data_IF_834528000460
#
_entry.id   IF_834528000460
#
_cell.length_a   1.000
_cell.length_b   1.000
_cell.length_c   1.000
_cell.angle_alpha   90.00
_cell.angle_beta   90.00
_cell.angle_gamma   90.00
#
_symmetry.space_group_name_H-M   'P 1'
#
loop_
_entity.id
_entity.type
_entity.pdbx_description
1 polymer ?
#
# COMPACT_ATOMS: atom_id res chain seq x y z
N UNK A 1 -31.28 20.64 66.00
CA UNK A 1 -30.19 20.25 65.06
C UNK A 1 -30.11 19.66 64.17
N UNK A 2 -30.45 20.45 63.26
CA UNK A 2 -30.65 19.97 61.73
C UNK A 2 -29.06 19.96 61.12
N UNK A 3 -28.28 19.13 60.69
CA UNK A 3 -26.96 18.77 59.81
C UNK A 3 -27.03 18.98 58.85
N UNK A 4 -26.94 20.25 58.14
CA UNK A 4 -26.13 20.99 56.77
C UNK A 4 -25.52 19.59 55.49
N UNK A 5 -25.78 18.67 55.15
CA UNK A 5 -24.62 18.34 54.27
C UNK A 5 -24.43 19.22 52.75
N UNK A 6 -23.72 20.02 52.83
CA UNK A 6 -23.01 20.84 51.87
C UNK A 6 -22.66 19.65 50.44
N UNK A 7 -23.53 19.42 49.81
CA UNK A 7 -23.08 18.73 48.54
C UNK A 7 -22.10 19.73 48.09
N UNK A 8 -20.76 19.73 47.40
CA UNK A 8 -19.94 20.08 46.83
C UNK A 8 -20.13 19.51 45.51
N UNK A 9 -21.17 20.30 44.53
CA UNK A 9 -20.56 19.79 43.05
C UNK A 9 -19.39 20.13 42.89
N UNK A 10 -18.59 18.87 42.64
CA UNK A 10 -17.30 18.99 41.75
C UNK A 10 -17.64 19.41 40.65
N UNK A 11 -17.67 20.71 39.96
CA UNK A 11 -18.07 21.08 38.47
C UNK A 11 -16.43 20.80 38.25
N UNK A 12 -16.52 19.50 37.21
CA UNK A 12 -15.12 18.85 36.25
C UNK A 12 -15.65 19.63 35.35
N UNK A 13 -14.46 20.91 35.41
CA UNK A 13 -13.77 21.43 33.76
C UNK A 13 -13.64 20.80 33.09
N UNK A 14 -14.40 20.83 31.85
CA UNK A 14 -14.25 20.11 30.93
C UNK A 14 -12.83 20.23 30.54
N UNK A 15 -11.82 19.33 30.25
CA UNK A 15 -10.85 19.37 30.12
C UNK A 15 -10.90 19.34 28.85
N UNK A 16 -10.05 20.40 28.18
CA UNK A 16 -9.68 20.86 27.11
C UNK A 16 -9.12 19.42 25.81
N UNK A 17 -9.45 18.76 25.45
CA UNK A 17 -9.57 17.68 24.62
C UNK A 17 -8.72 17.89 23.37
N UNK A 18 -7.36 17.90 23.75
CA UNK A 18 -6.92 18.21 22.40
C UNK A 18 -6.95 17.16 21.29
N UNK A 19 -6.58 17.07 19.57
CA UNK A 19 -6.74 16.58 18.42
C UNK A 19 -5.46 16.16 17.83
N UNK A 20 -4.60 15.68 18.86
CA UNK A 20 -2.91 15.30 18.80
C UNK A 20 -3.20 14.03 17.94
N UNK A 21 -4.09 12.98 17.73
CA UNK A 21 -4.27 12.14 17.25
C UNK A 21 -3.79 12.27 15.55
N UNK A 22 -4.99 13.25 15.39
CA UNK A 22 -5.13 13.19 13.95
C UNK A 22 -3.60 14.12 13.32
N UNK A 23 -3.04 14.90 14.35
CA UNK A 23 -1.52 15.29 13.87
C UNK A 23 -0.82 13.95 13.61
N UNK A 24 -0.53 12.82 14.20
CA UNK A 24 0.03 11.67 13.86
C UNK A 24 -0.65 10.71 12.83
N UNK A 25 -2.05 10.99 12.63
CA UNK A 25 -2.00 10.24 10.93
C UNK A 25 -1.77 11.00 10.03
N UNK A 26 -1.71 12.26 10.31
CA UNK A 26 -1.34 12.81 9.14
C UNK A 26 -0.11 12.83 8.75
N UNK A 27 0.95 12.25 9.65
CA UNK A 27 2.57 12.25 10.04
C UNK A 27 2.73 10.76 9.00
N UNK A 28 1.20 9.49 9.76
CA UNK A 28 2.12 8.49 9.47
C UNK A 28 1.31 8.13 7.53
N UNK A 29 0.28 8.78 7.39
CA UNK A 29 0.02 9.09 6.09
C UNK A 29 0.80 9.91 5.09
N UNK A 30 1.57 11.05 5.49
CA UNK A 30 2.71 11.51 4.90
C UNK A 30 3.70 10.44 4.71
N UNK A 31 4.27 9.72 5.77
CA UNK A 31 5.09 8.55 5.78
C UNK A 31 4.96 7.91 4.40
N UNK A 32 3.61 6.90 4.75
CA UNK A 32 3.13 6.03 4.11
C UNK A 32 3.33 6.46 2.40
N UNK A 33 2.70 7.85 2.14
CA UNK A 33 2.71 8.87 0.53
C UNK A 33 4.66 9.05 0.01
N UNK A 34 5.51 9.45 1.02
CA UNK A 34 6.57 9.15 0.56
C UNK A 34 7.34 7.51 0.68
N UNK A 35 6.90 6.56 0.81
CA UNK A 35 7.18 5.36 1.18
C UNK A 35 6.66 4.36 -0.48
N UNK A 36 5.43 5.11 -0.88
CA UNK A 36 5.01 4.84 -1.77
C UNK A 36 5.72 5.34 -3.24
N UNK A 37 5.54 6.89 -2.90
CA UNK A 37 6.56 7.55 -3.87
C UNK A 37 7.85 6.94 -4.49
N UNK A 38 8.54 6.17 -3.57
CA UNK A 38 9.45 5.47 -4.13
C UNK A 38 9.30 4.31 -4.76
N UNK A 39 8.40 3.64 -5.08
CA UNK A 39 8.41 2.77 -5.80
C UNK A 39 7.68 3.47 -7.35
N UNK A 40 7.19 4.51 -7.44
CA UNK A 40 6.77 4.69 -8.35
C UNK A 40 7.47 5.94 -9.50
N UNK A 41 8.53 6.44 -8.61
CA UNK A 41 9.62 7.36 -9.16
C UNK A 41 10.86 6.70 -9.78
N UNK A 42 10.72 5.38 -9.38
CA UNK A 42 11.64 4.28 -10.62
C UNK A 42 11.18 3.91 -12.03
N UNK A 43 9.45 3.73 -11.94
CA UNK A 43 8.99 3.41 -13.04
C UNK A 43 9.22 4.92 -13.88
N UNK A 44 9.01 6.33 -13.65
CA UNK A 44 9.05 7.39 -14.19
C UNK A 44 10.70 7.58 -14.77
N UNK A 45 11.83 7.33 -13.54
CA UNK A 45 12.98 7.63 -14.24
C UNK A 45 13.55 6.02 -15.06
N UNK A 46 12.80 5.33 -15.26
CA UNK A 46 12.84 3.85 -15.50
C UNK A 46 13.50 4.31 -17.20
N UNK A 47 12.60 5.30 -17.62
CA UNK A 47 13.09 5.13 -19.53
C UNK A 47 14.51 5.99 -19.44
N UNK A 48 14.98 6.52 -18.71
CA UNK A 48 15.72 7.27 -18.62
C UNK A 48 17.06 6.12 -18.11
N UNK A 49 16.94 5.31 -17.22
CA UNK A 49 18.07 4.49 -16.78
C UNK A 49 18.32 3.35 -17.84
N UNK A 50 17.65 3.22 -18.22
CA UNK A 50 17.25 2.00 -19.67
C UNK A 50 18.03 2.49 -20.67
N UNK A 51 18.19 3.61 -20.70
CA UNK A 51 18.88 4.77 -21.99
C UNK A 51 20.28 4.90 -21.46
N UNK A 52 20.31 5.29 -20.74
CA UNK A 52 21.94 5.37 -20.19
C UNK A 52 23.04 3.91 -19.80
N UNK A 53 22.39 2.73 -18.87
CA UNK A 53 22.68 1.59 -19.40
C UNK A 53 22.26 0.20 -20.21
N UNK A 54 21.89 0.61 -21.03
CA UNK A 54 21.62 0.04 -21.93
C UNK A 54 20.42 -1.21 -21.51
N UNK A 55 19.38 -0.94 -20.73
CA UNK A 55 19.09 -2.33 -19.72
C UNK A 55 17.68 -2.54 -20.99
N UNK A 56 17.16 -3.75 -21.14
CA UNK A 56 16.20 -4.81 -21.75
C UNK A 56 15.32 -4.11 -21.49
N UNK A 57 13.69 -4.69 -21.74
CA UNK A 57 12.62 -4.49 -21.17
C UNK A 57 12.78 -5.80 -19.98
N UNK A 58 13.57 -6.91 -20.24
CA UNK A 58 13.17 -8.05 -19.46
C UNK A 58 14.07 -7.84 -17.87
N UNK A 59 15.53 -7.24 -18.50
CA UNK A 59 16.42 -6.46 -17.24
C UNK A 59 15.46 -5.05 -16.49
N UNK A 60 15.07 -4.44 -16.95
CA UNK A 60 13.72 -3.46 -16.73
C UNK A 60 12.85 -4.24 -15.57
N UNK A 61 12.15 -4.70 -16.01
CA UNK A 61 11.09 -6.15 -15.11
C UNK A 61 11.31 -6.56 -14.18
N UNK A 62 13.00 -7.11 -13.97
CA UNK A 62 13.67 -7.66 -12.67
C UNK A 62 14.24 -6.66 -12.06
N UNK A 63 14.36 -5.40 -12.10
CA UNK A 63 14.79 -4.09 -11.62
C UNK A 63 13.52 -3.82 -10.50
N UNK A 64 12.17 -3.54 -11.37
CA UNK A 64 11.19 -3.25 -10.87
C UNK A 64 10.32 -3.71 -9.83
N UNK A 65 10.75 -5.16 -9.70
CA UNK A 65 10.65 -6.44 -9.49
C UNK A 65 10.92 -6.46 -7.81
N UNK A 66 12.32 -6.39 -8.20
CA UNK A 66 13.54 -6.86 -7.06
C UNK A 66 13.14 -6.05 -5.28
N UNK A 67 12.16 -4.72 -5.62
CA UNK A 67 11.78 -4.66 -4.56
C UNK A 67 10.63 -5.42 -4.00
N UNK A 68 9.58 -6.27 -4.33
CA UNK A 68 8.53 -7.24 -3.76
C UNK A 68 9.03 -8.44 -3.43
N UNK A 69 10.18 -9.01 -4.28
CA UNK A 69 11.19 -9.97 -3.77
C UNK A 69 11.63 -10.07 -2.13
N UNK A 70 12.12 -8.71 -1.89
CA UNK A 70 12.84 -8.67 -0.46
C UNK A 70 11.76 -7.92 0.29
N UNK A 71 10.27 -7.44 0.00
CA UNK A 71 9.20 -6.94 0.54
C UNK A 71 8.24 -8.31 1.57
N UNK A 72 8.40 -9.42 0.62
CA UNK A 72 7.82 -10.76 0.86
C UNK A 72 8.39 -11.24 1.93
N UNK A 73 9.37 -11.55 1.81
CA UNK A 73 10.56 -11.96 2.66
C UNK A 73 10.91 -11.51 3.86
N UNK A 74 10.82 -10.11 3.51
CA UNK A 74 11.12 -9.25 4.65
C UNK A 74 9.93 -9.42 5.66
N UNK A 75 8.94 -9.74 5.46
CA UNK A 75 7.15 -8.96 6.01
C UNK A 75 7.16 -9.90 7.83
N UNK A 76 7.93 -11.01 7.60
CA UNK A 76 7.84 -11.67 9.11
C UNK A 76 9.45 -11.38 9.75
N UNK A 77 10.19 -11.74 9.08
CA UNK A 77 11.70 -10.78 10.41
C UNK A 77 11.35 -9.34 10.21
N UNK A 78 10.67 -8.44 9.71
CA UNK A 78 10.31 -7.23 10.07
C UNK A 78 9.64 -7.05 10.59
N UNK A 79 8.33 -7.84 10.74
CA UNK A 79 7.52 -7.74 11.74
C UNK A 79 8.02 -8.09 13.67
N UNK A 80 8.69 -9.39 13.43
CA UNK A 80 9.54 -9.72 14.72
C UNK A 80 10.48 -8.62 15.11
N UNK A 81 11.48 -7.92 14.39
CA UNK A 81 11.79 -6.69 14.97
C UNK A 81 11.14 -5.50 15.26
N UNK A 82 10.32 -5.72 14.92
CA UNK A 82 9.02 -4.18 15.44
C UNK A 82 8.56 -4.25 16.45
N UNK A 83 7.90 -5.87 16.75
CA UNK A 83 7.82 -6.32 18.09
C UNK A 83 9.27 -5.94 19.07
N UNK A 84 10.11 -6.15 18.34
CA UNK A 84 11.45 -6.45 19.72
C UNK A 84 11.30 -4.86 20.23
N UNK A 85 11.91 -4.06 18.98
CA UNK A 85 12.18 -2.72 18.84
C UNK A 85 11.23 -1.66 19.14
N UNK A 86 10.06 -2.01 19.49
CA UNK A 86 8.78 -1.05 19.38
C UNK A 86 8.60 0.31 18.12
N UNK A 87 8.11 0.44 17.65
CA UNK A 87 7.33 1.56 16.91
C UNK A 87 8.01 2.52 16.73
N UNK A 88 8.16 3.51 17.46
CA UNK A 88 9.31 4.58 16.99
C UNK A 88 10.54 4.33 16.59
N UNK A 89 11.05 3.38 17.46
CA UNK A 89 12.87 2.95 17.06
C UNK A 89 12.90 2.48 15.31
N UNK A 90 11.60 1.17 15.21
CA UNK A 90 12.25 0.78 13.86
C UNK A 90 11.77 1.39 13.00
N UNK A 91 10.43 2.02 12.97
CA UNK A 91 10.02 2.69 11.99
C UNK A 91 10.95 3.84 11.79
N UNK A 92 11.36 4.98 12.41
CA UNK A 92 12.55 5.64 12.39
C UNK A 92 14.17 5.13 11.85
N UNK A 93 14.53 4.01 12.21
CA UNK A 93 15.51 3.30 11.14
C UNK A 93 15.17 3.14 9.83
N UNK A 94 14.11 2.33 9.94
CA UNK A 94 13.70 1.97 8.38
C UNK A 94 13.94 3.31 7.34
N UNK A 95 13.26 4.23 7.97
CA UNK A 95 13.10 5.75 7.02
C UNK A 95 14.35 6.24 7.13
N UNK A 96 15.41 5.91 7.60
CA UNK A 96 16.62 7.18 7.58
C UNK A 96 17.45 5.55 6.78
N UNK A 97 17.61 4.49 6.76
CA UNK A 97 18.04 3.31 5.90
C UNK A 97 17.48 3.31 4.52
N UNK A 98 16.11 3.62 4.44
CA UNK A 98 15.87 3.19 3.35
C UNK A 98 15.55 4.93 2.53
N UNK A 99 16.02 5.90 2.75
CA UNK A 99 16.34 7.45 2.24
C UNK A 99 17.26 7.05 1.86
N UNK A 100 18.11 6.51 2.55
CA UNK A 100 19.81 6.65 2.00
C UNK A 100 20.54 5.83 0.71
N UNK A 101 19.12 4.30 1.21
CA UNK A 101 19.26 3.62 0.34
C UNK A 101 18.85 3.85 -1.37
N UNK A 102 17.86 4.73 -1.47
CA UNK A 102 16.79 5.51 -2.44
C UNK A 102 17.84 6.49 -3.08
N UNK A 103 18.54 7.26 -1.98
CA UNK A 103 19.35 7.99 -2.54
C UNK A 103 20.66 7.76 -3.30
N UNK A 104 21.15 7.02 -2.96
CA UNK A 104 22.36 5.79 -3.64
C UNK A 104 21.87 4.83 -4.82
N UNK A 105 20.68 4.86 -5.04
CA UNK A 105 20.08 4.62 -6.47
C UNK A 105 20.32 6.08 -7.74
N UNK A 106 20.51 6.81 -6.83
CA UNK A 106 20.53 7.95 -7.99
C UNK A 106 21.80 8.55 -7.94
N UNK A 107 22.91 7.62 -7.49
CA UNK A 107 24.56 7.77 -7.91
C UNK A 107 25.18 6.84 -8.30
N UNK A 108 24.28 5.56 -8.91
CA UNK A 108 24.75 4.69 -9.50
C UNK A 108 25.69 5.00 -10.98
N UNK A 109 24.86 5.59 -11.95
CA UNK A 109 25.66 6.75 -12.75
C UNK A 109 26.88 7.15 -12.83
N UNK A 110 27.33 7.56 -11.37
CA UNK A 110 28.72 8.21 -11.25
C UNK A 110 29.99 6.92 -10.69
N UNK A 111 29.32 5.51 -9.95
CA UNK A 111 30.08 4.87 -9.58
C UNK A 111 30.41 3.63 -11.32
N UNK A 112 29.70 3.25 -12.06
CA UNK A 112 29.88 2.49 -12.89
C UNK A 112 29.15 2.70 -14.27
N UNK A 113 29.77 2.37 -15.32
CA UNK A 113 29.18 2.69 -16.43
C UNK A 113 28.88 1.64 -17.54
N UNK A 114 29.33 0.55 -16.19
CA UNK A 114 28.95 -1.05 -17.21
C UNK A 114 27.80 -1.80 -16.41
N UNK A 115 26.79 -2.47 -17.84
CA UNK A 115 25.58 -2.80 -17.84
C UNK A 115 25.58 -3.78 -16.46
N UNK A 116 26.51 -4.73 -16.76
CA UNK A 116 25.99 -5.55 -15.73
C UNK A 116 26.34 -5.30 -14.32
N UNK A 117 27.41 -4.51 -13.75
CA UNK A 117 27.36 -3.83 -12.48
C UNK A 117 26.31 -2.89 -11.95
N UNK A 118 25.69 -1.81 -12.87
CA UNK A 118 24.82 -1.23 -12.82
C UNK A 118 23.25 -1.94 -12.49
N UNK A 119 23.27 -2.98 -13.01
CA UNK A 119 22.00 -4.29 -13.11
C UNK A 119 21.79 -4.74 -11.91
N UNK A 120 23.34 -4.92 -11.21
CA UNK A 120 23.69 -5.48 -10.06
C UNK A 120 23.03 -4.40 -8.97
N UNK A 121 23.74 -3.45 -9.08
CA UNK A 121 23.48 -2.20 -7.60
C UNK A 121 22.10 -1.80 -7.87
N UNK A 122 21.47 -1.85 -9.18
CA UNK A 122 20.11 -1.56 -8.84
C UNK A 122 19.26 -2.58 -8.07
N UNK A 123 19.29 -3.46 -8.79
CA UNK A 123 18.75 -5.31 -8.47
C UNK A 123 19.03 -5.17 -6.70
N UNK A 124 20.26 -4.94 -5.98
CA UNK A 124 20.65 -5.08 -4.82
C UNK A 124 20.26 -4.15 -3.91
N UNK A 125 20.24 -2.48 -4.77
CA UNK A 125 19.32 -1.52 -4.00
C UNK A 125 18.09 -1.80 -3.55
N UNK A 126 17.37 -2.03 -4.65
CA UNK A 126 16.39 -2.13 -4.79
C UNK A 126 15.54 -2.91 -3.87
N UNK A 127 16.33 -4.37 -3.76
CA UNK A 127 16.17 -5.36 -3.14
C UNK A 127 16.05 -5.11 -1.47
N UNK A 128 17.20 -4.38 -1.16
CA UNK A 128 17.44 -3.77 0.16
C UNK A 128 16.55 -2.63 0.99
N UNK A 129 15.84 -2.18 -0.35
CA UNK A 129 14.84 -1.12 -0.13
C UNK A 129 13.61 -2.13 0.81
N UNK A 130 13.19 -3.11 -0.50
CA UNK A 130 12.36 -3.95 0.10
C UNK A 130 12.43 -4.81 1.47
N UNK A 131 13.44 -5.13 2.20
CA UNK A 131 13.50 -5.82 3.13
C UNK A 131 13.43 -4.57 4.48
N UNK A 132 14.24 -3.02 4.07
CA UNK A 132 14.18 -2.13 5.41
C UNK A 132 12.26 -1.19 5.19
N UNK A 133 11.33 -1.45 4.43
CA UNK A 133 10.61 -1.34 4.27
C UNK A 133 9.66 -2.27 4.55
N UNK A 134 9.89 -3.56 4.30
CA UNK A 134 8.92 -4.36 4.88
C UNK A 134 8.02 -4.67 6.36
N UNK A 135 8.60 -3.85 7.73
CA UNK A 135 7.91 -3.35 8.42
C UNK A 135 7.48 -2.25 9.09
N UNK A 136 7.41 -1.45 7.69
CA UNK A 136 6.50 0.23 7.68
C UNK A 136 5.02 -0.11 7.61
N UNK A 137 4.46 -1.26 7.16
CA UNK A 137 3.19 -1.40 6.67
C UNK A 137 2.71 -1.59 8.22
N UNK A 138 2.79 -3.00 8.81
CA UNK A 138 2.60 -3.44 10.16
C UNK A 138 2.49 -2.30 11.01
N UNK A 139 3.67 -1.32 11.23
CA UNK A 139 3.77 -0.14 12.13
C UNK A 139 3.24 1.07 11.94
N UNK A 140 2.57 0.84 10.35
CA UNK A 140 1.47 2.65 10.41
C UNK A 140 0.15 1.56 11.11
N UNK A 141 0.09 0.27 10.98
CA UNK A 141 -1.54 -0.43 11.61
C UNK A 141 -1.23 -0.64 13.19
N UNK A 142 0.10 -0.69 13.70
CA UNK A 142 0.34 -0.20 15.31
C UNK A 142 0.16 0.81 15.98
N UNK A 143 0.08 2.53 15.39
CA UNK A 143 0.15 3.17 15.23
C UNK A 143 -1.45 3.66 15.63
N UNK A 144 -1.86 3.30 14.14
CA UNK A 144 -3.06 3.14 14.72
C UNK A 144 -4.18 2.65 15.74
N UNK A 145 -3.92 1.58 15.90
CA UNK A 145 -4.76 0.73 16.87
C UNK A 145 -3.73 1.68 18.21
N UNK A 146 -2.88 2.26 18.36
CA UNK A 146 -2.14 2.32 19.54
C UNK A 146 -2.98 4.14 20.06
N UNK A 147 -3.28 4.65 18.92
CA UNK A 147 -3.64 6.28 18.42
C UNK A 147 -4.93 6.89 18.90
N UNK A 148 -5.77 5.23 18.42
CA UNK A 148 -7.17 5.22 18.08
C UNK A 148 -8.30 4.92 18.42
N UNK A 149 -9.18 5.23 19.06
CA UNK A 149 -10.32 4.46 19.43
C UNK A 149 -10.72 3.41 18.07
N UNK A 150 -11.69 2.32 18.63
CA UNK A 150 -11.98 0.96 17.73
C UNK A 150 -12.81 1.97 16.99
N UNK A 151 -13.72 3.15 17.03
CA UNK A 151 -14.41 3.68 16.43
C UNK A 151 -13.90 4.12 14.81
N UNK A 152 -12.84 4.95 15.34
CA UNK A 152 -12.09 5.75 14.26
C UNK A 152 -11.01 4.98 13.77
N UNK A 153 -11.05 3.76 14.24
CA UNK A 153 -9.95 2.80 13.52
C UNK A 153 -9.61 2.80 12.23
N UNK A 154 -11.02 2.54 11.64
CA UNK A 154 -11.39 2.49 10.42
C UNK A 154 -11.13 3.60 9.32
N UNK A 155 -11.58 4.78 9.75
CA UNK A 155 -10.65 6.16 8.88
C UNK A 155 -9.32 6.10 9.09
N UNK A 156 -8.37 6.03 10.54
CA UNK A 156 -6.90 6.01 10.30
C UNK A 156 -6.39 5.21 9.29
N UNK A 157 -7.05 4.17 9.28
CA UNK A 157 -6.58 2.40 8.12
C UNK A 157 -6.20 3.12 6.94
N UNK A 158 -8.07 3.13 6.77
CA UNK A 158 -8.41 4.05 5.17
C UNK A 158 -7.36 4.62 4.72
N UNK A 159 -6.96 6.26 5.62
CA UNK A 159 -6.79 6.83 5.07
C UNK A 159 -4.73 6.60 4.54
N UNK A 160 -4.03 5.92 5.90
CA UNK A 160 -2.86 5.53 5.46
C UNK A 160 -2.84 4.57 4.16
N UNK A 161 -3.55 3.43 4.22
CA UNK A 161 -3.82 2.89 2.58
C UNK A 161 -4.14 3.69 1.37
N UNK A 162 -4.68 4.61 1.59
CA UNK A 162 -4.46 5.43 0.73
C UNK A 162 -3.50 6.26 0.33
N UNK A 163 -2.27 6.20 0.66
CA UNK A 163 -1.30 6.75 0.27
C UNK A 163 -0.71 6.32 -0.82
N UNK A 164 -0.75 5.12 -1.57
CA UNK A 164 -0.69 4.98 -2.58
C UNK A 164 -0.96 5.65 -3.71
N UNK A 165 -2.32 6.21 -3.79
CA UNK A 165 -2.52 6.92 -4.88
C UNK A 165 -2.17 7.83 -4.64
N UNK A 166 -1.63 9.20 -3.28
CA UNK A 166 -1.52 10.18 -3.24
C UNK A 166 -0.21 10.05 -3.30
N UNK A 167 0.88 9.36 -3.32
CA UNK A 167 2.15 9.21 -3.98
C UNK A 167 2.28 9.08 -5.40
N UNK A 168 1.37 8.37 -5.92
CA UNK A 168 1.43 8.39 -7.56
C UNK A 168 1.00 9.77 -7.72
N UNK A 169 -0.51 10.02 -7.19
CA UNK A 169 -0.56 11.58 -8.00
C UNK A 169 0.17 12.62 -7.73
N UNK A 170 0.91 13.00 -6.45
CA UNK A 170 1.66 13.87 -6.30
C UNK A 170 3.20 13.68 -6.44
N UNK A 171 4.10 12.27 -6.29
CA UNK A 171 5.15 12.24 -6.63
C UNK A 171 5.00 12.06 -8.16
N UNK A 172 5.03 11.15 -8.88
CA UNK A 172 5.02 11.26 -10.61
C UNK A 172 5.15 12.66 -11.30
N UNK A 173 4.41 13.53 -11.38
CA UNK A 173 4.37 14.91 -11.77
C UNK A 173 5.70 15.63 -11.14
N UNK A 174 6.05 15.58 -9.64
CA UNK A 174 7.19 15.79 -9.40
C UNK A 174 8.42 15.14 -10.21
N UNK A 175 8.55 13.76 -9.77
CA UNK A 175 9.27 12.85 -10.30
C UNK A 175 9.67 13.58 -11.70
N UNK A 176 8.53 12.94 -12.68
CA UNK A 176 9.02 13.96 -14.13
C UNK A 176 9.21 15.50 -14.30
N UNK A 177 8.91 16.65 -13.67
CA UNK A 177 9.74 17.62 -13.75
C UNK A 177 11.24 17.57 -13.30
N UNK A 178 11.45 16.98 -12.25
CA UNK A 178 12.80 16.72 -11.79
C UNK A 178 13.95 16.38 -12.52
N UNK A 179 12.80 15.07 -13.48
CA UNK A 179 13.81 14.00 -14.71
C UNK A 179 14.44 15.09 -15.81
N UNK A 180 13.25 16.06 -15.89
CA UNK A 180 13.46 16.24 -17.41
C UNK A 180 14.80 18.06 -17.18
N UNK A 181 14.61 18.47 -16.12
CA UNK A 181 15.16 19.09 -15.75
C UNK A 181 16.95 18.66 -15.19
N UNK A 182 16.50 17.71 -14.21
CA UNK A 182 18.15 17.49 -13.77
C UNK A 182 18.53 15.94 -13.97
N UNK A 183 17.72 15.02 -14.55
CA UNK A 183 18.13 14.05 -15.12
C UNK A 183 17.83 12.80 -14.30
N UNK A 184 17.32 11.74 -14.60
CA UNK A 184 17.17 10.26 -14.04
C UNK A 184 17.36 10.20 -12.71
N UNK A 185 19.00 10.65 -12.40
CA UNK A 185 19.57 10.36 -10.78
C UNK A 185 18.61 11.78 -9.73
N UNK A 186 17.80 12.74 -10.11
CA UNK A 186 17.55 13.74 -9.44
C UNK A 186 16.21 13.49 -8.45
N UNK A 187 15.37 12.86 -9.02
CA UNK A 187 13.86 12.09 -8.09
C UNK A 187 14.72 11.55 -6.80
N UNK A 188 15.42 10.65 -7.01
CA UNK A 188 15.78 9.48 -6.35
C UNK A 188 16.38 10.39 -5.06
N UNK A 189 17.38 11.42 -5.17
CA UNK A 189 18.77 12.06 -4.37
C UNK A 189 16.92 13.30 -3.39
N UNK A 190 16.48 13.55 -4.48
CA UNK A 190 15.81 14.30 -3.35
C UNK A 190 14.64 13.47 -3.20
N UNK A 191 14.16 12.37 -3.40
CA UNK A 191 13.08 11.92 -2.09
C UNK A 191 13.82 10.88 -1.24
N UNK A 192 15.43 10.89 -1.22
CA UNK A 192 15.98 10.16 0.00
C UNK A 192 16.35 11.56 0.91
N UNK A 193 16.43 12.79 0.67
CA UNK A 193 16.59 14.12 1.02
C UNK A 193 14.69 14.20 1.92
N UNK A 194 14.17 14.08 1.21
CA UNK A 194 12.68 14.52 1.84
C UNK A 194 12.42 13.38 3.30
N UNK A 195 12.88 11.87 2.43
CA UNK A 195 12.49 10.78 3.50
C UNK A 195 13.72 11.10 4.80
N UNK A 196 14.78 11.45 5.07
CA UNK A 196 15.54 12.10 5.72
C UNK A 196 14.65 13.16 6.52
N UNK A 197 14.64 14.57 5.78
CA UNK A 197 13.85 14.96 6.80
C UNK A 197 12.46 14.58 7.45
N UNK A 198 11.69 13.78 6.86
CA UNK A 198 10.55 12.99 7.30
C UNK A 198 10.93 12.37 8.66
N UNK A 199 12.10 11.46 8.59
CA UNK A 199 12.81 10.92 9.98
C UNK A 199 12.98 11.77 10.63
N UNK A 200 14.09 12.73 11.13
CA UNK A 200 13.77 14.45 11.46
C UNK A 200 12.51 14.34 12.71
N UNK A 201 11.34 14.63 11.91
CA UNK A 201 10.16 15.22 11.84
C UNK A 201 9.20 13.94 12.89
N UNK A 202 9.75 12.31 12.13
CA UNK A 202 9.11 11.54 13.41
C UNK A 202 9.77 10.92 14.23
N UNK A 203 11.27 11.99 14.51
CA UNK A 203 11.99 11.33 16.08
C UNK A 203 11.25 12.50 17.13
N UNK A 204 10.94 13.86 16.63
CA UNK A 204 10.18 14.55 17.76
C UNK A 204 8.71 14.45 17.51
N UNK A 205 8.52 14.58 16.87
CA UNK A 205 6.39 14.21 16.58
C UNK A 205 6.29 12.79 17.13
N UNK A 206 6.67 11.90 17.18
CA UNK A 206 6.07 10.16 17.17
C UNK A 206 6.65 9.87 19.57
N UNK A 207 5.65 10.05 19.74
CA UNK A 207 5.65 9.37 20.89
C UNK A 207 4.47 8.77 21.09
N UNK A 208 4.27 7.17 22.53
CA UNK A 208 3.29 6.57 23.06
C UNK A 208 2.72 8.08 23.36
N UNK A 209 1.18 7.33 23.86
CA UNK A 209 0.21 8.75 23.84
C UNK A 209 0.56 9.22 25.31
N UNK A 210 0.39 8.02 26.02
CA UNK A 210 0.91 8.19 27.82
C UNK A 210 2.13 9.80 27.97
N UNK A 211 3.02 9.42 26.64
CA UNK A 211 4.41 10.02 26.87
C UNK A 211 4.38 11.63 26.15
N UNK A 212 3.22 11.62 25.14
CA UNK A 212 2.89 12.66 24.03
C UNK A 212 3.05 13.69 24.88
N UNK A 213 3.80 15.13 24.68
CA UNK A 213 3.93 16.43 25.35
C UNK A 213 2.70 17.11 25.17
N UNK A 214 1.79 17.03 24.17
CA UNK A 214 0.33 17.61 23.85
C UNK A 214 -0.52 17.28 23.73
N UNK A 215 -0.72 15.92 24.40
CA UNK A 215 -1.61 15.26 24.70
C UNK A 215 -2.30 15.87 26.08
N UNK A 216 -3.39 16.05 25.70
CA UNK A 216 -4.21 16.24 27.44
C UNK A 216 -4.70 15.51 27.76
N UNK A 217 -5.11 15.37 29.10
CA UNK A 217 -5.88 14.33 29.66
C UNK A 217 -6.69 13.66 28.95
N UNK A 218 -7.76 14.83 29.09
CA UNK A 218 -9.53 14.56 28.18
C UNK A 218 -9.27 13.72 26.65
N UNK A 219 -7.81 14.04 26.31
CA UNK A 219 -7.46 12.85 24.97
C UNK A 219 -7.49 11.73 24.91
N UNK A 220 -6.65 11.59 26.29
CA UNK A 220 -5.84 10.38 26.65
C UNK A 220 -6.95 9.31 27.08
N UNK A 221 -8.15 10.30 28.14
CA UNK A 221 -9.17 9.25 28.65
C UNK A 221 -10.28 8.79 27.57
N UNK A 222 -10.48 9.55 26.43
CA UNK A 222 -11.01 9.55 25.40
C UNK A 222 -10.48 8.21 24.41
N UNK A 223 -8.79 7.75 24.25
CA UNK A 223 -8.71 7.59 23.51
C UNK A 223 -8.68 5.80 24.18
N UNK A 224 -8.37 5.93 25.48
CA UNK A 224 -8.02 4.77 26.28
C UNK A 224 -9.47 4.29 26.58
N UNK A 225 -11.00 5.05 26.77
CA UNK A 225 -12.24 4.49 26.92
C UNK A 225 -12.69 4.29 25.39
N UNK A 226 -12.04 4.54 24.71
CA UNK A 226 -12.41 3.82 23.18
C UNK A 226 -11.70 2.59 22.77
N UNK A 227 -10.64 1.94 23.53
CA UNK A 227 -10.49 0.83 23.88
C UNK A 227 -8.89 0.80 22.61
N UNK A 228 -8.27 2.05 22.76
CA UNK A 228 -6.96 2.12 22.11
C UNK A 228 -5.51 1.26 23.19
N UNK A 229 -4.81 0.39 22.00
CA UNK A 229 -3.97 -0.14 22.95
C UNK A 229 -2.48 0.73 22.92
N UNK A 230 -2.77 1.74 23.88
CA UNK A 230 -1.76 2.75 24.35
C UNK A 230 -0.75 2.18 24.81
N UNK A 231 -0.38 0.75 25.37
CA UNK A 231 1.05 0.03 25.95
C UNK A 231 1.21 -0.55 25.23
N UNK A 232 1.01 -1.01 23.50
CA UNK A 232 1.29 -2.09 23.15
C UNK A 232 2.58 -2.05 22.27
N UNK A 233 3.75 -1.37 22.73
CA UNK A 233 5.06 -1.19 22.38
C UNK A 233 5.67 -1.03 23.91
N UNK A 234 5.35 -1.69 25.03
CA UNK A 234 5.95 -2.10 26.41
C UNK A 234 6.37 -3.29 26.23
N UNK A 235 7.48 -3.60 26.84
CA UNK A 235 7.78 -4.98 26.94
C UNK A 235 7.40 -6.08 28.03
N UNK A 236 6.00 -5.57 28.39
CA UNK A 236 5.21 -6.24 29.06
C UNK A 236 4.29 -7.32 28.35
N UNK A 237 3.85 -6.54 27.39
CA UNK A 237 2.75 -7.09 26.15
C UNK A 237 3.73 -7.57 25.01
N UNK A 238 4.70 -7.50 25.01
CA UNK A 238 5.67 -8.15 23.64
C UNK A 238 5.98 -9.42 24.20
N UNK A 239 5.83 -9.83 25.23
CA UNK A 239 6.65 -11.21 26.12
C UNK A 239 4.80 -12.02 26.03
N UNK A 240 3.76 -11.65 25.77
CA UNK A 240 2.65 -12.01 26.00
C UNK A 240 1.66 -12.91 25.05
N UNK A 241 2.25 -12.90 23.72
CA UNK A 241 1.19 -12.76 22.79
C UNK A 241 1.05 -14.12 22.35
N UNK A 242 -0.13 -14.59 22.12
CA UNK A 242 -0.68 -16.07 22.30
C UNK A 242 -0.05 -16.74 21.16
N UNK A 243 0.54 -18.07 21.34
CA UNK A 243 0.94 -19.17 20.10
C UNK A 243 0.11 -19.24 19.42
N UNK A 244 0.42 -19.27 18.27
CA UNK A 244 -0.62 -19.60 16.91
C UNK A 244 -1.71 -20.95 17.48
N UNK A 245 -2.75 -21.10 17.05
CA UNK A 245 -3.21 -22.30 17.59
C UNK A 245 -2.50 -23.87 16.36
N UNK A 246 -2.25 -25.01 17.02
CA UNK A 246 -1.80 -25.85 15.88
C UNK A 246 -3.04 -26.08 14.89
N UNK A 247 -2.55 -26.31 13.68
CA UNK A 247 -4.06 -26.29 12.37
C UNK A 247 -4.21 -24.94 11.71
N UNK A 248 -3.86 -23.77 12.59
CA UNK A 248 -4.62 -22.23 11.93
C UNK A 248 -4.12 -22.34 10.87
N UNK A 249 -2.45 -22.90 10.66
CA UNK A 249 -2.41 -22.68 8.90
C UNK A 249 -2.89 -23.25 7.96
N UNK A 250 -3.06 -24.79 8.17
CA UNK A 250 -3.97 -25.90 7.36
C UNK A 250 -5.15 -25.16 7.43
N UNK A 251 -5.88 -25.21 8.33
CA UNK A 251 -7.39 -24.13 8.19
C UNK A 251 -7.49 -22.97 7.06
N UNK A 252 -6.61 -21.83 7.47
CA UNK A 252 -6.22 -20.85 6.40
C UNK A 252 -6.34 -21.51 4.86
N UNK A 253 -4.90 -22.14 4.50
CA UNK A 253 -4.29 -22.70 3.36
C UNK A 253 -5.77 -23.91 2.66
N UNK A 254 -6.65 -24.45 3.43
CA UNK A 254 -7.53 -26.14 2.76
C UNK A 254 -8.68 -25.12 2.84
N UNK A 255 -9.00 -23.87 3.21
CA UNK A 255 -10.25 -23.10 2.55
C UNK A 255 -10.75 -22.48 1.27
N UNK A 256 -11.09 -23.10 0.67
CA UNK A 256 -11.73 -22.55 -0.58
C UNK A 256 -11.89 -21.35 -1.16
N UNK A 257 -12.83 -20.40 -0.24
CA UNK A 257 -12.96 -19.63 -0.12
C UNK A 257 -12.02 -18.35 -0.04
N UNK A 258 -11.25 -18.42 1.25
CA UNK A 258 -10.00 -17.97 1.46
C UNK A 258 -8.99 -18.12 0.17
N UNK A 259 -8.90 -19.01 -0.79
CA UNK A 259 -8.12 -19.31 -2.13
C UNK A 259 -8.66 -18.06 -2.84
N UNK A 260 -10.11 -17.81 -2.78
CA UNK A 260 -10.77 -17.25 -3.93
C UNK A 260 -10.68 -15.19 -3.34
N UNK A 261 -10.25 -15.27 -2.19
CA UNK A 261 -9.70 -14.36 -1.76
C UNK A 261 -8.23 -13.61 -2.29
N UNK A 262 -7.63 -14.71 -2.04
CA UNK A 262 -6.07 -14.49 -2.06
C UNK A 262 -5.71 -14.43 -3.34
N UNK A 263 -6.07 -15.27 -4.52
CA UNK A 263 -6.04 -15.14 -5.81
C UNK A 263 -6.58 -13.43 -6.20
N UNK A 264 -8.16 -13.47 -5.96
CA UNK A 264 -8.63 -11.81 -6.07
C UNK A 264 -7.59 -10.97 -5.31
N UNK A 265 -6.57 -11.19 -4.59
CA UNK A 265 -5.87 -9.45 -4.10
C UNK A 265 -4.56 -9.74 -5.01
N UNK A 266 -3.93 -11.12 -5.20
CA UNK A 266 -3.11 -11.13 -6.16
C UNK A 266 -3.40 -10.58 -7.76
N UNK A 267 -4.43 -10.65 -8.25
CA UNK A 267 -4.99 -9.94 -9.18
C UNK A 267 -5.33 -8.32 -9.08
N UNK A 268 -5.67 -8.46 -8.06
CA UNK A 268 -5.30 -6.22 -7.83
C UNK A 268 -4.51 -5.78 -7.35
N UNK A 269 -3.40 -6.41 -6.94
CA UNK A 269 -1.66 -6.04 -6.61
C UNK A 269 -1.38 -6.35 -8.02
N UNK A 270 -1.47 -6.97 -8.74
CA UNK A 270 -1.05 -7.24 -10.41
C UNK A 270 -1.07 -5.93 -10.93
N UNK A 271 -2.44 -5.85 -11.06
CA UNK A 271 -2.84 -4.34 -11.42
C UNK A 271 -2.54 -3.15 -10.79
N UNK A 272 -2.17 -2.77 -9.65
CA UNK A 272 -1.19 -2.17 -9.07
C UNK A 272 -0.18 -1.51 -9.54
N UNK A 273 0.53 -2.97 -9.53
CA UNK A 273 1.83 -2.65 -9.89
C UNK A 273 2.41 -2.64 -11.53
N UNK A 274 1.26 -3.15 -12.45
CA UNK A 274 1.32 -2.53 -13.51
C UNK A 274 1.33 -0.90 -13.53
N UNK A 275 0.03 -0.46 -12.58
CA UNK A 275 0.16 0.78 -13.03
C UNK A 275 1.85 2.00 -11.95
N UNK A 276 2.01 1.17 -11.52
CA UNK A 276 3.29 1.69 -10.75
C UNK A 276 4.33 1.29 -11.54
N UNK A 277 4.65 0.36 -12.20
CA UNK A 277 5.60 0.32 -13.05
C UNK A 277 5.78 0.13 -14.24
N UNK A 278 5.04 -0.09 -14.96
CA UNK A 278 5.09 0.10 -16.23
C UNK A 278 4.45 1.00 -17.24
N UNK A 279 3.07 1.34 -16.38
CA UNK A 279 2.23 2.63 -17.42
C UNK A 279 2.88 3.72 -17.14
N UNK A 280 3.93 3.94 -16.51
CA UNK A 280 4.69 5.55 -16.95
C UNK A 280 5.74 5.27 -18.18
N UNK A 281 6.29 4.45 -17.75
CA UNK A 281 6.98 3.62 -19.09
C UNK A 281 6.19 3.34 -20.43
N UNK A 282 4.98 2.70 -20.62
CA UNK A 282 4.28 2.45 -21.33
C UNK A 282 3.97 4.22 -22.09
N UNK A 283 3.54 5.02 -21.40
CA UNK A 283 3.18 6.26 -21.91
C UNK A 283 4.71 6.86 -22.77
N UNK A 284 5.81 6.71 -22.39
CA UNK A 284 7.12 7.35 -22.79
C UNK A 284 7.42 6.26 -23.71
N UNK A 285 7.77 5.40 -23.93
CA UNK A 285 8.35 4.38 -25.12
C UNK A 285 7.56 3.98 -25.97
N UNK A 286 6.17 3.71 -26.08
CA UNK A 286 5.07 3.58 -26.98
C UNK A 286 4.21 4.40 -27.05
N UNK A 287 4.11 5.38 -26.46
CA UNK A 287 3.20 6.62 -27.02
C UNK A 287 3.64 7.89 -27.17
N UNK A 288 5.13 7.98 -27.42
CA UNK A 288 6.16 9.01 -27.35
C UNK A 288 6.10 10.52 -26.51
N UNK A 289 4.91 9.96 -24.98
CA UNK A 289 4.83 11.23 -24.45
C UNK A 289 6.52 11.67 -23.67
N UNK A 290 6.68 12.37 -23.46
CA UNK A 290 8.15 13.21 -22.65
C UNK A 290 7.81 12.58 -21.71
N UNK A 291 8.44 12.54 -20.35
CA UNK A 291 8.87 12.15 -19.34
C UNK A 291 7.76 12.70 -18.04
N UNK A 292 8.19 14.19 -18.51
CA UNK A 292 6.92 15.14 -17.32
C UNK A 292 5.53 15.00 -17.82
N UNK A 293 5.71 14.70 -19.45
CA UNK A 293 4.16 14.59 -19.47
C UNK A 293 2.94 13.15 -18.83
N UNK A 294 3.77 12.00 -19.11
CA UNK A 294 4.22 11.06 -18.59
C UNK A 294 3.51 10.73 -17.23
N UNK A 295 4.49 11.70 -16.35
CA UNK A 295 4.18 12.18 -14.75
C UNK A 295 3.18 12.11 -14.77
N UNK A 296 2.41 13.68 -15.33
CA UNK A 296 0.94 14.15 -15.30
C UNK A 296 -0.44 13.39 -15.36
N UNK A 297 -0.35 12.65 -16.66
CA UNK A 297 -0.73 11.85 -17.11
C UNK A 297 -1.01 10.49 -16.18
N UNK A 298 -0.13 10.04 -15.79
CA UNK A 298 -0.16 8.92 -14.45
C UNK A 298 -0.98 9.29 -13.23
N UNK A 299 -0.81 10.90 -12.67
CA UNK A 299 -1.70 10.96 -11.35
C UNK A 299 -2.92 11.03 -12.03
N UNK A 300 -3.65 10.98 -13.17
CA UNK A 300 -5.06 11.29 -13.18
C UNK A 300 -5.37 9.33 -13.25
N UNK A 301 -5.50 8.04 -13.59
CA UNK A 301 -5.45 7.02 -12.86
C UNK A 301 -5.28 7.03 -11.31
N UNK A 302 -4.60 7.53 -11.06
CA UNK A 302 -3.94 7.49 -9.34
C UNK A 302 -5.07 7.94 -8.82
N UNK A 303 -5.71 9.48 -8.82
CA UNK A 303 -6.84 10.10 -8.48
C UNK A 303 -8.46 9.30 -8.72
N UNK A 304 -8.34 8.85 -9.91
CA UNK A 304 -9.56 7.81 -9.90
C UNK A 304 -9.63 6.39 -9.60
N UNK A 305 -8.42 5.50 -9.50
CA UNK A 305 -8.22 5.03 -8.41
C UNK A 305 -8.79 5.44 -6.92
N UNK A 306 -8.25 6.02 -6.30
CA UNK A 306 -8.78 6.47 -5.05
C UNK A 306 -10.37 6.72 -4.79
N UNK A 307 -10.82 8.02 -6.06
CA UNK A 307 -12.49 7.78 -6.04
C UNK A 307 -12.74 6.64 -5.71
N UNK A 308 -12.06 5.51 -6.93
CA UNK A 308 -12.87 3.91 -7.21
C UNK A 308 -13.18 3.52 -5.76
N UNK A 309 -12.16 3.85 -5.11
CA UNK A 309 -11.84 2.98 -3.57
C UNK A 309 -12.36 3.28 -2.44
N UNK A 310 -13.32 5.06 -2.52
CA UNK A 310 -14.46 5.31 -1.84
C UNK A 310 -15.45 5.20 -2.21
N UNK A 311 -15.59 4.74 -3.42
CA UNK A 311 -17.07 4.62 -3.89
C UNK A 311 -17.38 2.61 -4.18
N UNK A 312 -16.26 2.10 -4.07
CA UNK A 312 -16.58 0.85 -4.26
C UNK A 312 -17.05 0.06 -2.46
N UNK A 313 -16.33 1.28 -1.41
CA UNK A 313 -16.64 0.74 0.03
C UNK A 313 -17.62 1.43 0.07
N UNK A 314 -18.42 2.64 -0.32
CA UNK A 314 -19.73 3.57 0.57
C UNK A 314 -20.85 2.01 -0.30
N UNK A 315 -20.66 1.94 -1.70
CA UNK A 315 -21.68 1.32 -2.41
C UNK A 315 -22.20 -0.28 -1.79
N UNK A 316 -20.66 -1.19 -1.27
CA UNK A 316 -20.83 -2.03 -0.34
C UNK A 316 -21.76 -1.81 1.18
N UNK A 317 -21.60 -0.91 1.76
CA UNK A 317 -21.94 -0.25 2.71
C UNK A 317 -23.29 -0.01 2.45
N UNK A 318 -23.64 0.87 1.44
CA UNK A 318 -24.97 0.81 0.89
C UNK A 318 -25.80 -0.16 0.66
N UNK A 319 -25.27 -0.98 0.22
CA UNK A 319 -26.30 -2.62 -0.19
C UNK A 319 -26.41 -3.05 1.28
N UNK A 320 -25.16 -3.26 1.83
CA UNK A 320 -25.66 -3.44 3.52
C UNK A 320 -27.09 -2.84 4.07
N UNK A 321 -26.89 -1.85 3.72
CA UNK A 321 -27.94 -1.07 4.57
C UNK A 321 -29.65 -1.49 3.91
N UNK A 322 -30.02 -1.71 2.45
CA UNK A 322 -30.66 -2.00 1.48
C UNK A 322 -31.32 -3.89 2.11
N UNK A 323 -30.42 -4.31 2.83
CA UNK A 323 -30.77 -5.92 3.11
C UNK A 323 -29.90 -6.65 2.38
N UNK A 324 -29.36 -6.38 1.76
CA UNK A 324 -28.74 -8.05 0.65
C UNK A 324 -27.96 -8.32 1.31
N UNK A 325 -27.35 -9.52 1.43
CA UNK A 325 -26.54 -10.18 2.44
C UNK A 325 -25.28 -9.77 2.01
N UNK A 326 -24.79 -9.75 3.04
CA UNK A 326 -23.13 -8.91 3.25
C UNK A 326 -22.47 -9.73 2.25
N UNK A 327 -22.36 -10.83 2.07
CA UNK A 327 -21.72 -12.14 0.77
C UNK A 327 -21.63 -11.14 -0.68
N UNK A 328 -22.84 -10.90 -0.87
CA UNK A 328 -23.33 -9.96 -1.85
C UNK A 328 -23.20 -8.69 -2.30
N UNK A 329 -22.93 -8.13 -0.87
CA UNK A 329 -22.95 -6.24 -0.39
C UNK A 329 -21.24 -6.24 -1.15
N UNK A 330 -20.44 -7.25 -0.95
CA UNK A 330 -19.30 -7.01 -0.74
C UNK A 330 -18.17 -7.64 -2.01
N UNK A 331 -19.21 -8.37 -2.62
CA UNK A 331 -18.62 -9.37 -4.30
C UNK A 331 -19.26 -8.39 -5.18
N UNK A 332 -20.29 -7.64 -4.99
CA UNK A 332 -20.87 -6.82 -6.09
C UNK A 332 -19.72 -5.62 -7.05
N UNK A 333 -19.43 -5.19 -6.07
CA UNK A 333 -18.64 -3.52 -6.20
C UNK A 333 -17.49 -4.44 -6.44
N UNK A 334 -16.70 -5.55 -6.27
CA UNK A 334 -15.28 -6.26 -6.69
C UNK A 334 -15.87 -6.79 -8.05
N UNK A 335 -16.53 -7.36 -8.12
CA UNK A 335 -16.84 -8.02 -9.63
C UNK A 335 -17.11 -6.71 -10.78
N UNK A 336 -18.19 -6.29 -10.24
CA UNK A 336 -18.04 -4.98 -11.04
C UNK A 336 -16.62 -3.99 -11.64
N UNK A 337 -16.20 -3.68 -10.57
CA UNK A 337 -14.91 -3.07 -10.57
C UNK A 337 -13.62 -3.45 -11.60
N UNK A 338 -13.65 -5.37 -10.90
CA UNK A 338 -12.50 -5.99 -11.83
C UNK A 338 -12.87 -5.71 -13.36
N UNK A 339 -14.94 -5.97 -13.77
CA UNK A 339 -15.36 -6.53 -15.33
C UNK A 339 -14.52 -4.81 -15.59
N UNK A 340 -14.71 -3.78 -14.83
CA UNK A 340 -14.49 -2.09 -15.55
C UNK A 340 -13.14 -2.23 -15.66
N UNK A 341 -12.41 -2.91 -14.87
CA UNK A 341 -10.75 -2.36 -14.77
C UNK A 341 -10.42 -3.54 -16.15
N UNK A 342 -10.85 -4.29 -16.70
CA UNK A 342 -11.04 -5.13 -18.32
C UNK A 342 -11.01 -3.76 -19.08
N UNK A 343 -11.55 -2.61 -18.94
CA UNK A 343 -11.19 -1.51 -20.25
C UNK A 343 -9.69 -1.00 -20.60
N UNK A 344 -8.41 -1.78 -20.14
CA UNK A 344 -7.26 -1.81 -20.36
C UNK A 344 -6.98 -2.15 -21.89
N UNK A 345 -7.84 -3.54 -22.08
CA UNK A 345 -8.06 -3.74 -23.44
C UNK A 345 -8.34 -3.10 -24.56
N UNK A 346 -9.16 -2.34 -24.11
CA UNK A 346 -9.32 -0.98 -25.37
C UNK A 346 -8.48 0.03 -25.28
N UNK A 347 -7.48 0.13 -24.39
CA UNK A 347 -6.11 1.17 -24.63
C UNK A 347 -5.39 0.53 -25.90
N UNK A 348 -5.32 -0.77 -26.11
CA UNK A 348 -4.47 -1.46 -26.82
C UNK A 348 -4.70 -1.02 -27.98
N UNK A 349 -6.07 -0.89 -28.49
CA UNK A 349 -6.33 -0.10 -30.13
C UNK A 349 -6.54 1.64 -30.26
N UNK A 350 -6.78 1.62 -28.96
CA UNK A 350 -6.72 3.57 -29.19
C UNK A 350 -5.32 4.20 -29.40
N UNK A 351 -5.65 5.43 -30.47
CA UNK A 351 -4.70 5.87 -30.70
C UNK A 351 -4.40 6.88 -30.18
N UNK A 352 -5.74 7.66 -30.00
CA UNK A 352 -5.69 9.38 -29.18
C UNK A 352 -4.98 8.93 -27.46
N UNK A 353 -3.86 9.84 -27.17
CA UNK A 353 -2.91 9.40 -25.97
C UNK A 353 -4.28 9.90 -24.57
N UNK A 354 -4.73 10.56 -25.38
CA UNK A 354 -5.98 11.58 -24.07
C UNK A 354 -7.22 10.08 -24.08
N UNK A 355 -7.50 9.21 -24.91
CA UNK A 355 -8.41 8.17 -24.92
C UNK A 355 -7.35 7.49 -23.61
N UNK A 356 -6.68 6.81 -23.98
CA UNK A 356 -5.62 6.15 -23.22
C UNK A 356 -5.73 6.52 -21.76
N UNK A 357 -5.46 7.58 -21.35
CA UNK A 357 -5.17 7.78 -20.09
C UNK A 357 -6.77 7.47 -19.52
N UNK A 358 -7.98 8.37 -20.26
CA UNK A 358 -9.33 8.15 -19.66
C UNK A 358 -9.60 6.29 -19.63
N UNK A 359 -9.14 5.84 -20.60
CA UNK A 359 -9.27 4.57 -20.34
C UNK A 359 -9.31 3.36 -19.11
N UNK A 360 -7.12 4.15 -19.02
CA UNK A 360 -6.11 4.09 -18.28
C UNK A 360 -7.16 4.19 -16.60
N UNK A 361 -7.45 5.26 -16.35
CA UNK A 361 -8.26 5.76 -15.22
C UNK A 361 -9.38 5.50 -15.21
N UNK A 362 -10.46 4.79 -15.90
CA UNK A 362 -11.34 3.86 -15.91
C UNK A 362 -11.11 2.46 -15.31
N UNK A 363 -10.09 2.14 -15.59
CA UNK A 363 -9.31 0.57 -15.10
C UNK A 363 -9.11 0.56 -13.50
N UNK A 364 -8.04 1.86 -13.41
CA UNK A 364 -7.66 1.84 -11.93
C UNK A 364 -8.59 2.56 -11.13
N UNK A 365 -9.88 3.25 -11.50
CA UNK A 365 -11.40 3.35 -10.87
C UNK A 365 -11.73 2.14 -10.45
N UNK A 366 -11.53 1.18 -11.60
CA UNK A 366 -12.49 0.03 -11.10
C UNK A 366 -11.72 -1.17 -10.03
N UNK A 367 -10.53 -1.14 -10.69
CA UNK A 367 -9.41 -1.79 -9.30
C UNK A 367 -9.35 -1.12 -7.71
N UNK A 368 -10.00 0.61 -7.63
CA UNK A 368 -10.13 0.70 -6.69
C UNK A 368 -11.73 0.36 -6.17
N UNK A 369 -12.59 1.05 -6.76
CA UNK A 369 -13.50 0.07 -6.41
C UNK A 369 -13.96 -1.07 -5.76
N UNK A 370 -12.91 -2.20 -6.23
CA UNK A 370 -13.00 -3.69 -6.00
C UNK A 370 -12.24 -3.50 -4.67
N UNK A 371 -11.25 -2.51 -4.57
CA UNK A 371 -10.47 -3.05 -3.15
C UNK A 371 -11.13 -2.14 -2.26
N UNK A 372 -11.89 -1.24 -2.45
CA UNK A 372 -12.37 -0.67 -1.69
C UNK A 372 -14.14 -1.18 -0.89
N UNK A 373 -14.40 -2.65 -1.88
CA UNK A 373 -15.60 -3.36 -1.63
C UNK A 373 -15.07 -3.80 0.11
N UNK A 374 -13.98 -3.52 0.24
CA UNK A 374 -13.45 -4.76 1.08
C UNK A 374 -12.66 -5.74 1.12
N UNK A 375 -11.59 -6.18 0.16
CA UNK A 375 -10.63 -7.43 0.15
C UNK A 375 -10.12 -7.19 1.20
N UNK A 376 -9.80 -6.78 2.43
CA UNK A 376 -9.10 -6.60 3.93
C UNK A 376 -10.85 -6.94 4.49
N UNK A 377 -11.97 -6.53 4.64
CA UNK A 377 -12.31 -7.10 5.67
C UNK A 377 -13.09 -8.20 5.15
N UNK A 378 -12.87 -8.78 3.69
CA UNK A 378 -13.64 -10.43 3.85
C UNK A 378 -12.50 -11.11 4.32
N UNK A 379 -11.23 -11.14 4.64
CA UNK A 379 -10.53 -11.29 5.26
C UNK A 379 -10.74 -11.51 6.99
N UNK A 380 -11.06 -10.35 7.32
CA UNK A 380 -11.16 -10.06 8.86
C UNK A 380 -12.36 -10.62 8.97
N UNK A 381 -13.33 -10.95 8.64
CA UNK A 381 -14.72 -11.07 8.66
C UNK A 381 -14.65 -12.90 8.53
N UNK A 382 -14.11 -13.53 7.73
CA UNK A 382 -13.53 -14.80 7.50
C UNK A 382 -12.79 -15.25 8.64
N UNK A 383 -11.88 -14.81 8.96
CA UNK A 383 -10.70 -15.75 9.19
C UNK A 383 -11.49 -16.05 10.56
N UNK A 384 -10.93 -17.18 11.38
CA UNK A 384 -11.18 -17.46 12.94
C UNK A 384 -10.68 -15.96 13.74
N UNK A 385 -11.27 -15.88 14.75
CA UNK A 385 -10.47 -15.19 15.44
C UNK A 385 -9.39 -14.84 15.90
N UNK A 386 -9.06 -16.26 15.86
CA UNK A 386 -7.91 -16.09 16.87
C UNK A 386 -6.71 -16.57 15.49
N UNK A 387 -6.56 -16.24 14.31
CA UNK A 387 -5.80 -16.36 13.30
C UNK A 387 -6.12 -15.45 12.08
N UNK A 388 -6.85 -14.07 13.02
CA UNK A 388 -7.00 -12.89 12.16
C UNK A 388 -5.78 -12.42 11.33
N UNK A 389 -4.87 -11.76 12.62
CA UNK A 389 -3.63 -11.63 12.02
C UNK A 389 -2.97 -12.31 10.89
N UNK A 390 -2.91 -13.97 11.20
CA UNK A 390 -2.66 -15.07 10.42
C UNK A 390 -2.84 -14.79 8.86
N UNK A 391 -4.20 -14.62 8.96
CA UNK A 391 -5.14 -14.38 7.61
C UNK A 391 -4.54 -13.80 6.94
N UNK A 392 -4.51 -12.23 7.74
CA UNK A 392 -4.22 -10.67 6.64
C UNK A 392 -2.66 -10.98 6.51
N UNK A 393 -1.66 -11.53 7.23
CA UNK A 393 0.10 -11.50 6.53
C UNK A 393 -0.24 -12.62 5.54
N UNK A 394 -0.76 -14.03 5.22
CA UNK A 394 -0.55 -14.74 4.60
C UNK A 394 -1.43 -13.90 3.36
N UNK A 395 -2.73 -13.55 3.29
CA UNK A 395 -3.38 -12.52 1.97
C UNK A 395 -2.54 -11.19 1.57
N UNK A 396 -1.68 -11.23 2.12
CA UNK A 396 -0.85 -9.81 2.15
C UNK A 396 0.47 -10.16 1.20
N UNK A 397 0.91 -11.78 1.68
CA UNK A 397 1.85 -11.67 1.50
C UNK A 397 2.01 -12.35 -0.07
N UNK A 398 0.72 -13.01 -0.64
CA UNK A 398 0.28 -14.23 -1.55
C UNK A 398 -0.37 -12.81 -2.59
N UNK A 399 -0.72 -11.99 -1.95
CA UNK A 399 -1.31 -10.58 -3.10
C UNK A 399 -0.04 -9.97 -3.49
N UNK A 400 1.40 -9.81 -2.77
CA UNK A 400 2.53 -9.08 -2.98
C UNK A 400 3.36 -10.13 -4.22
N UNK A 401 3.03 -11.57 -4.13
CA UNK A 401 3.00 -11.99 -5.32
C UNK A 401 3.19 -11.18 -6.64
N UNK A 402 2.00 -10.65 -7.19
CA UNK A 402 1.50 -10.10 -8.17
C UNK A 402 2.14 -8.94 -8.66
N UNK A 403 3.46 -8.15 -7.53
CA UNK A 403 4.53 -7.52 -7.37
C UNK A 403 5.69 -7.93 -7.99
N UNK A 404 5.85 -9.40 -8.08
CA UNK A 404 7.02 -9.88 -8.62
C UNK A 404 6.39 -10.36 -9.88
N UNK A 405 5.43 -10.81 -9.99
CA UNK A 405 5.74 -11.42 -11.19
C UNK A 405 4.84 -10.34 -12.71
N UNK A 406 4.38 -9.75 -12.17
CA UNK A 406 3.43 -8.57 -13.10
C UNK A 406 4.67 -7.73 -13.91
N UNK A 407 5.80 -7.38 -13.06
CA UNK A 407 6.56 -6.57 -13.77
C UNK A 407 7.91 -7.48 -14.76
N UNK A 408 8.20 -8.72 -14.17
CA UNK A 408 8.97 -9.45 -15.24
C UNK A 408 8.01 -9.95 -16.43
N UNK A 409 6.83 -10.64 -16.23
CA UNK A 409 5.99 -11.11 -16.82
C UNK A 409 5.91 -10.42 -18.07
N UNK A 410 5.55 -8.64 -17.86
CA UNK A 410 4.94 -7.73 -18.41
C UNK A 410 6.23 -7.07 -19.38
N UNK A 411 7.87 -7.42 -18.98
CA UNK A 411 8.63 -7.41 -19.77
C UNK A 411 9.12 -8.29 -20.35
N UNK A 412 9.03 -9.14 -20.08
CA UNK A 412 9.53 -10.59 -21.26
C UNK A 412 8.24 -10.60 -22.33
N UNK A 413 6.83 -10.09 -22.41
CA UNK A 413 5.71 -10.08 -23.42
C UNK A 413 6.11 -8.96 -24.11
N UNK A 414 6.47 -7.61 -23.38
CA UNK A 414 7.14 -6.14 -24.18
C UNK A 414 8.45 -6.78 -25.10
N UNK A 415 9.02 -7.90 -24.44
CA UNK A 415 10.43 -8.10 -25.01
C UNK A 415 10.52 -9.02 -26.44
N UNK A 416 9.65 -9.86 -25.98
CA UNK A 416 9.45 -11.32 -27.03
C UNK A 416 8.19 -10.53 -28.36
N UNK A 417 7.47 -9.62 -28.01
CA UNK A 417 6.37 -9.10 -28.81
C UNK A 417 7.07 -8.07 -29.92
N UNK A 418 7.51 -7.61 -29.06
CA UNK A 418 8.73 -6.31 -29.73
C UNK A 418 7.10 -5.20 -29.54
N UNK A 419 6.29 -5.07 -28.43
CA UNK A 419 5.04 -4.04 -28.13
C UNK A 419 4.42 -4.54 -26.98
N UNK A 420 3.61 -3.23 -26.37
CA UNK A 420 3.13 -3.39 -25.18
C UNK A 420 1.67 -4.15 -24.98
N UNK A 421 0.74 -4.43 -26.63
CA UNK A 421 -0.57 -5.05 -26.85
C UNK A 421 -0.56 -6.01 -25.49
N UNK A 422 0.40 -7.17 -26.14
CA UNK A 422 0.14 -8.62 -25.24
C UNK A 422 0.51 -8.11 -23.97
N UNK A 423 1.28 -7.40 -23.13
CA UNK A 423 1.41 -7.00 -21.91
C UNK A 423 0.37 -6.67 -21.18
N UNK A 424 -0.31 -5.57 -22.06
CA UNK A 424 -1.74 -4.91 -21.52
C UNK A 424 -2.88 -6.02 -21.92
N UNK A 425 -2.98 -6.55 -22.40
CA UNK A 425 -3.98 -8.24 -22.88
C UNK A 425 -3.70 -9.29 -21.28
N UNK A 426 -2.29 -9.34 -20.78
CA UNK A 426 -1.83 -9.82 -19.73
C UNK A 426 -2.30 -9.31 -18.62
N UNK A 427 -2.50 -7.67 -18.25
CA UNK A 427 -3.12 -7.22 -17.18
C UNK A 427 -4.33 -7.15 -16.80
N UNK A 428 -5.09 -7.13 -18.53
CA UNK A 428 -6.43 -7.27 -17.98
C UNK A 428 -6.98 -8.90 -17.96
N UNK A 429 -6.34 -9.63 -18.41
CA UNK A 429 -6.75 -11.04 -17.88
C UNK A 429 -6.87 -11.04 -16.40
N UNK A 430 -6.28 -10.46 -15.75
CA UNK A 430 -5.55 -10.33 -13.95
C UNK A 430 -6.94 -10.05 -13.73
N UNK A 431 -8.09 -8.95 -14.30
CA UNK A 431 -9.12 -8.50 -14.51
C UNK A 431 -10.19 -9.53 -14.00
N UNK A 432 -10.10 -10.58 -15.33
CA UNK A 432 -11.21 -11.27 -15.70
C UNK A 432 -10.67 -12.20 -14.65
N UNK A 433 -9.76 -13.10 -14.41
CA UNK A 433 -9.89 -14.01 -13.74
C UNK A 433 -10.40 -12.78 -12.37
N UNK A 434 -9.76 -12.31 -11.72
CA UNK A 434 -10.76 -12.11 -10.72
C UNK A 434 -11.73 -11.89 -10.34
N UNK A 435 -12.64 -11.36 -11.23
CA UNK A 435 -13.63 -10.84 -11.29
C UNK A 435 -14.76 -12.12 -11.46
N UNK A 436 -14.17 -13.21 -12.20
CA UNK A 436 -15.16 -14.59 -12.72
C UNK A 436 -14.53 -15.89 -11.27
N UNK A 437 -13.54 -15.60 -10.34
CA UNK A 437 -13.07 -16.53 -9.16
C UNK A 437 -14.02 -15.71 -8.16
N UNK A 438 -14.37 -14.30 -8.37
CA UNK A 438 -15.41 -14.04 -7.06
C UNK A 438 -16.73 -14.62 -7.41
N UNK A 439 -17.14 -14.35 -8.53
CA UNK A 439 -18.71 -14.59 -9.39
C UNK A 439 -18.96 -16.19 -8.91
N UNK A 440 -17.97 -17.21 -9.50
CA UNK A 440 -18.43 -18.64 -9.57
C UNK A 440 -17.43 -19.30 -8.73
N UNK A 441 -16.54 -19.00 -8.23
CA UNK A 441 -15.68 -19.64 -7.01
C UNK A 441 -15.91 -19.66 -5.75
N UNK A 442 -16.08 -18.33 -5.40
CA UNK A 442 -15.85 -18.00 -3.75
C UNK A 442 -16.92 -18.18 -3.02
N UNK A 443 -18.16 -18.62 -3.52
CA UNK A 443 -19.28 -19.26 -2.69
C UNK A 443 -19.87 -17.94 -1.67
N UNK A 444 -20.28 -18.06 -0.70
CA UNK A 444 -20.87 -17.64 0.65
C UNK A 444 -19.63 -17.07 1.28
N UNK A 445 -19.59 -15.65 1.69
CA UNK A 445 -18.43 -15.48 2.51
C UNK A 445 -18.99 -15.90 4.31
N UNK A 446 -18.51 -16.53 4.57
CA UNK A 446 -18.63 -17.23 6.01
C UNK A 446 -17.68 -17.29 7.09
N UNK A 447 -17.62 -17.05 8.40
CA UNK A 447 -16.30 -17.32 9.26
C UNK A 447 -15.69 -18.77 8.98
N UNK A 448 -14.71 -19.33 9.10
CA UNK A 448 -13.91 -20.27 8.74
C UNK A 448 -14.02 -21.00 10.22
N UNK A 449 -14.14 -22.39 10.70
CA UNK A 449 -14.16 -22.63 11.79
C UNK A 449 -13.29 -23.33 11.75
N UNK A 450 -12.54 -23.81 13.14
CA UNK A 450 -11.37 -24.04 13.13
C UNK A 450 -11.80 -25.70 13.95
N UNK A 451 -11.37 -26.61 13.10
CA UNK A 451 -11.95 -27.94 13.05
C UNK A 451 -10.79 -28.45 14.31
#
# INVERSE_FOLDING_TARGET
MATERTTQYIVSTAARTTRTRYSILAMILLLATVAYADRAILSIAGPGISKEFGLSHVQLGYVLSAFSWAYVVGQIPGGLLLDRLGTKTMYGATLILWSIATMLVGFIGNFTSDLSVALGLLFALRFALGLIEAPSFPANGRVAVMWFPKEERGLATSLFASASYFAVAIFSPFAGWLTVRFGWPAPFIALGLIGIAAAGVWAVVMYEPRKHPRVSSGELDHIIAGGAMIDIDSKHELTSRPVLAPGSIRALLGNRMLWCAYIGQYCTIALSYFFITWFPIYLVQARGMNVMQAGFATMIPAVAGFVGGIAGGTISDWLIRRGWSVSWARKTPYIVGMAVGCSIVLSAVAQSNVVIVLLMALAFFGKGAAAGAGTWAIVSDTAPREAVGLAGAIFNCIGNIGGIVTPIVFGYLVQATGGYTVGLYFVAAHCLIAAVVYLFFMGKIERVKMS
#
